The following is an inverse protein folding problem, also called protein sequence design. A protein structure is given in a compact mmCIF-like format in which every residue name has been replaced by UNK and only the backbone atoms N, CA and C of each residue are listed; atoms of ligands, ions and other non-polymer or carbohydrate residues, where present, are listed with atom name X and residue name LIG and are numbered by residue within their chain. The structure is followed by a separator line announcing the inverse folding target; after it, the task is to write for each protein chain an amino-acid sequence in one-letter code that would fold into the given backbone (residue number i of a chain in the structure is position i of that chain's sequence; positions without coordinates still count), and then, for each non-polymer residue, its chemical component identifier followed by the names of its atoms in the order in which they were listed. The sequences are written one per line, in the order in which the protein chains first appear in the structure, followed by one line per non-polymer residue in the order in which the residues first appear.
data_IF_047067089363
#
_entry.id   IF_047067089363
#
_cell.length_a   1.000
_cell.length_b   1.000
_cell.length_c   1.000
_cell.angle_alpha   90.00
_cell.angle_beta   90.00
_cell.angle_gamma   90.00
#
_symmetry.space_group_name_H-M   'P 1'
#
loop_
_entity.id
_entity.type
_entity.pdbx_description
1 polymer ?
#
# COMPACT_ATOMS: atom_id res chain seq x y z
N UNK A 1 -21.82 -14.50 -17.59
CA UNK A 1 -20.42 -14.34 -18.34
C UNK A 1 -19.54 -15.34 -17.68
N UNK A 2 -18.60 -15.38 -18.66
CA UNK A 2 -17.35 -16.75 -18.70
C UNK A 2 -16.20 -15.31 -17.99
N UNK A 3 -16.15 -15.26 -16.77
CA UNK A 3 -15.00 -14.39 -16.08
C UNK A 3 -13.25 -15.18 -16.43
N UNK A 4 -13.16 -15.41 -17.08
CA UNK A 4 -11.55 -15.82 -17.60
C UNK A 4 -10.45 -15.90 -16.55
N UNK A 5 -10.10 -16.60 -15.53
CA UNK A 5 -8.81 -15.95 -14.44
C UNK A 5 -7.38 -15.37 -15.25
N UNK A 6 -7.54 -15.30 -16.43
CA UNK A 6 -6.59 -14.46 -17.17
C UNK A 6 -6.90 -13.02 -16.92
N UNK A 7 -8.38 -12.59 -17.07
CA UNK A 7 -8.65 -11.57 -16.91
C UNK A 7 -8.35 -10.79 -15.58
N UNK A 8 -8.95 -12.07 -14.37
CA UNK A 8 -8.67 -11.76 -13.29
C UNK A 8 -7.06 -11.09 -12.64
N UNK A 9 -6.52 -12.11 -12.55
CA UNK A 9 -4.77 -11.16 -12.31
C UNK A 9 -4.57 -11.17 -13.64
N UNK A 10 -3.82 -11.96 -14.86
CA UNK A 10 -2.84 -11.42 -15.82
C UNK A 10 -1.35 -10.49 -15.38
N UNK A 11 -0.66 -10.42 -15.48
CA UNK A 11 0.48 -9.55 -15.63
C UNK A 11 0.44 -8.78 -14.95
N UNK A 12 0.58 -8.40 -13.67
CA UNK A 12 1.11 -7.01 -12.58
C UNK A 12 1.72 -6.03 -13.59
N UNK A 13 0.56 -4.72 -13.88
CA UNK A 13 1.21 -3.94 -14.47
C UNK A 13 2.92 -3.28 -13.30
N UNK A 14 4.09 -2.96 -13.71
CA UNK A 14 5.41 -2.84 -13.75
C UNK A 14 4.89 -1.07 -12.42
N UNK A 15 3.90 -0.39 -13.01
CA UNK A 15 3.68 0.89 -12.41
C UNK A 15 2.64 0.99 -10.91
N UNK A 16 2.02 -0.28 -11.28
CA UNK A 16 1.32 -1.28 -10.06
C UNK A 16 2.25 -1.33 -8.56
N UNK A 17 3.07 -2.58 -9.18
CA UNK A 17 4.53 -2.64 -8.17
C UNK A 17 5.11 -1.55 -7.70
N UNK A 18 5.55 -0.49 -8.67
CA UNK A 18 6.28 0.49 -7.97
C UNK A 18 4.97 1.29 -7.04
N UNK A 19 3.80 1.59 -7.44
CA UNK A 19 3.14 2.42 -6.08
C UNK A 19 2.74 1.43 -5.06
N UNK A 20 3.02 0.24 -4.92
CA UNK A 20 3.14 -0.76 -3.84
C UNK A 20 4.48 -1.00 -2.81
N UNK A 21 5.39 -0.28 -4.16
CA UNK A 21 6.63 -0.41 -3.46
C UNK A 21 6.36 1.07 -2.89
N UNK A 22 6.51 2.25 -3.09
CA UNK A 22 5.87 3.74 -2.30
C UNK A 22 5.09 3.49 -0.94
N UNK A 23 3.99 2.78 -1.26
CA UNK A 23 2.94 2.36 -0.23
C UNK A 23 3.93 1.72 1.41
N UNK A 24 4.83 0.60 1.01
CA UNK A 24 5.66 0.31 1.49
C UNK A 24 6.91 1.04 2.30
N UNK A 25 7.11 1.78 0.92
CA UNK A 25 8.53 3.02 1.90
C UNK A 25 7.97 4.03 2.63
N UNK A 26 6.89 4.74 2.07
CA UNK A 26 6.07 5.84 2.92
C UNK A 26 5.65 5.02 4.79
N UNK A 27 5.29 3.80 4.65
CA UNK A 27 4.48 3.32 5.74
C UNK A 27 6.05 3.23 6.87
N UNK A 28 7.33 2.18 6.05
CA UNK A 28 8.38 2.76 6.88
C UNK A 28 9.16 3.54 7.34
N UNK A 29 8.84 4.70 6.13
CA UNK A 29 8.90 5.94 6.71
C UNK A 29 8.57 6.59 7.71
N UNK A 30 7.32 5.97 8.25
CA UNK A 30 6.53 6.80 9.62
C UNK A 30 6.87 5.99 10.10
N UNK A 31 7.69 5.04 10.51
CA UNK A 31 8.34 4.65 11.99
C UNK A 31 9.24 6.11 12.51
N UNK A 32 9.39 5.95 13.54
CA UNK A 32 11.02 6.35 14.11
C UNK A 32 11.80 5.78 14.78
N UNK A 33 12.75 5.12 13.85
CA UNK A 33 13.93 4.42 13.95
C UNK A 33 15.28 5.01 14.62
N UNK A 34 15.14 6.06 15.30
CA UNK A 34 16.06 7.06 15.76
C UNK A 34 15.54 6.71 17.16
N UNK A 35 14.59 6.54 17.99
CA UNK A 35 13.59 6.88 18.93
C UNK A 35 13.94 8.36 19.08
N UNK A 36 13.66 9.67 18.60
CA UNK A 36 13.54 10.67 18.54
C UNK A 36 11.98 11.54 19.32
N UNK A 37 10.97 10.57 19.53
CA UNK A 37 9.71 10.37 20.16
C UNK A 37 9.07 11.79 19.72
N UNK A 38 9.63 11.83 17.81
CA UNK A 38 8.76 13.42 17.51
C UNK A 38 7.78 12.62 16.68
N UNK A 39 6.88 13.18 16.67
CA UNK A 39 5.38 13.00 16.32
C UNK A 39 5.27 13.53 14.56
N UNK A 40 5.06 12.74 14.03
CA UNK A 40 4.87 12.20 12.59
C UNK A 40 3.32 13.10 12.23
N UNK A 41 3.45 14.23 11.27
CA UNK A 41 2.43 15.22 10.06
C UNK A 41 1.30 13.99 9.93
N UNK A 42 0.00 14.26 10.73
CA UNK A 42 -1.38 13.18 10.36
C UNK A 42 -1.04 12.92 8.87
N UNK A 43 -1.10 13.95 7.77
CA UNK A 43 -1.35 13.92 6.32
C UNK A 43 -0.51 12.53 5.55
N UNK A 44 0.85 12.38 6.37
CA UNK A 44 2.17 11.71 6.00
C UNK A 44 1.10 9.64 6.15
N UNK A 45 0.41 9.56 7.34
CA UNK A 45 -0.38 8.10 7.27
C UNK A 45 -1.35 7.83 6.26
N UNK A 46 -2.05 9.04 5.25
CA UNK A 46 -2.48 8.76 4.36
C UNK A 46 -1.84 8.18 2.89
N UNK A 47 -0.39 8.10 3.31
CA UNK A 47 0.13 7.91 2.06
C UNK A 47 0.67 6.84 1.64
N UNK A 48 0.12 5.87 2.48
CA UNK A 48 0.54 4.80 2.05
C UNK A 48 -0.93 3.96 1.34
N UNK A 49 -1.72 4.59 1.81
CA UNK A 49 -3.42 3.93 1.00
C UNK A 49 -3.87 5.13 -0.20
N UNK A 50 -3.14 6.48 -0.18
CA UNK A 50 -2.73 7.28 -1.52
C UNK A 50 -2.36 6.36 -2.40
N UNK A 51 -1.13 5.84 -2.24
CA UNK A 51 -0.21 4.89 -3.11
C UNK A 51 -1.03 3.51 -3.48
N UNK A 52 -1.93 2.84 -2.44
CA UNK A 52 -2.37 2.00 -2.47
C UNK A 52 -3.47 1.81 -3.82
N UNK A 53 -4.22 2.83 -3.10
CA UNK A 53 -5.28 3.22 -4.59
C UNK A 53 -4.67 3.98 -6.02
N UNK A 54 -3.59 4.51 -6.24
CA UNK A 54 -2.72 4.38 -7.32
C UNK A 54 -2.76 3.38 -7.99
N UNK A 55 -1.88 2.98 -7.03
CA UNK A 55 -1.95 1.46 -7.99
C UNK A 55 -2.98 0.64 -8.29
N UNK A 56 -3.88 0.52 -7.59
CA UNK A 56 -5.42 -0.11 -7.30
C UNK A 56 -5.72 0.47 -9.54
N UNK A 57 -5.95 2.20 -9.75
CA UNK A 57 -6.04 2.62 -10.49
C UNK A 57 -5.61 2.35 -11.90
N UNK A 58 -4.18 2.26 -11.67
CA UNK A 58 -3.32 2.23 -13.11
C UNK A 58 -3.88 0.47 -13.10
N UNK A 59 -3.98 -0.25 -12.43
CA UNK A 59 -4.38 -1.66 -12.88
C UNK A 59 -5.00 -1.81 -13.49
N UNK A 60 -6.49 -0.90 -12.66
CA UNK A 60 -8.30 -0.94 -13.08
C UNK A 60 -7.77 -0.85 -14.60
N UNK A 61 -6.98 0.48 -15.36
CA UNK A 61 -6.89 1.43 -16.62
C UNK A 61 -6.22 0.31 -17.41
N UNK A 62 -5.31 -0.55 -17.05
CA UNK A 62 -5.15 -1.97 -17.67
C UNK A 62 -5.73 -3.10 -17.42
N UNK A 63 -6.74 -3.17 -17.47
CA UNK A 63 -8.04 -3.79 -17.48
C UNK A 63 -7.46 -5.37 -16.08
N UNK A 64 -6.71 -4.99 -15.56
CA UNK A 64 -5.61 -6.18 -14.80
C UNK A 64 -6.99 -5.71 -13.13
N UNK A 65 -8.10 -5.96 -13.04
CA UNK A 65 -8.95 -6.03 -11.96
C UNK A 65 -8.60 -6.62 -10.73
N UNK A 66 -8.15 -7.88 -10.54
CA UNK A 66 -7.27 -8.47 -9.58
C UNK A 66 -6.18 -7.78 -9.23
N UNK A 67 -5.20 -7.51 -9.53
CA UNK A 67 -4.45 -6.45 -9.03
C UNK A 67 -4.43 -5.40 -8.85
N UNK A 68 -5.57 -4.59 -9.45
CA UNK A 68 -6.36 -3.16 -9.04
C UNK A 68 -7.40 -3.68 -7.27
N UNK A 69 -7.42 -4.26 -7.08
CA UNK A 69 -8.12 -5.03 -5.73
C UNK A 69 -6.73 -5.17 -4.86
N UNK A 70 -5.84 -6.29 -5.45
CA UNK A 70 -5.00 -6.50 -4.58
C UNK A 70 -3.74 -4.83 -4.58
N UNK A 71 -3.11 -4.20 -5.10
CA UNK A 71 -3.13 -2.91 -4.93
C UNK A 71 -3.68 -2.05 -3.67
N UNK A 72 -5.62 -2.33 -3.97
CA UNK A 72 -5.63 -1.01 -3.21
C UNK A 72 -5.97 -1.54 -1.16
N UNK A 73 -6.32 -2.90 -1.55
CA UNK A 73 -6.45 -3.36 -0.14
C UNK A 73 -4.77 -3.46 0.58
N UNK A 74 -3.58 -3.58 -0.14
CA UNK A 74 -2.53 -3.98 0.30
C UNK A 74 -2.39 -2.33 0.87
N UNK A 75 -2.42 -1.23 -0.13
CA UNK A 75 -2.72 0.30 0.87
C UNK A 75 -3.21 0.35 1.58
N UNK A 76 -4.46 -0.17 2.54
CA UNK A 76 -5.13 -0.22 3.54
C UNK A 76 -4.49 -1.06 4.66
N UNK A 77 -4.18 -2.39 4.04
CA UNK A 77 -3.68 -3.30 5.58
C UNK A 77 -2.32 -2.76 5.50
N UNK A 78 -1.36 -2.09 4.65
CA UNK A 78 0.15 -1.50 4.94
C UNK A 78 0.47 -0.36 6.09
N UNK A 79 -0.95 -0.07 6.48
CA UNK A 79 -1.27 1.18 7.44
C UNK A 79 -1.63 0.47 8.67
N UNK A 80 -2.25 -0.78 8.73
CA UNK A 80 -2.64 -1.25 9.83
C UNK A 80 -1.42 -2.07 10.41
N UNK A 81 -1.06 -2.67 9.34
CA UNK A 81 0.31 -3.54 9.91
C UNK A 81 1.62 -2.36 10.41
N UNK A 82 1.71 -1.47 10.13
CA UNK A 82 2.48 -0.26 10.68
C UNK A 82 2.15 -0.24 11.98
N UNK A 83 0.85 0.49 12.03
CA UNK A 83 0.19 0.29 13.50
C UNK A 83 0.75 -0.62 15.01
N UNK A 84 0.52 -1.91 13.97
CA UNK A 84 0.68 -3.26 14.94
C UNK A 84 2.56 -3.02 15.24
N UNK A 85 3.17 -2.90 13.98
CA UNK A 85 4.94 -2.59 13.86
C UNK A 85 5.45 -1.66 15.08
N UNK A 86 4.71 -0.68 14.63
CA UNK A 86 5.06 0.52 15.84
C UNK A 86 5.18 0.24 17.33
N UNK A 87 3.26 0.08 17.40
CA UNK A 87 2.88 -0.69 19.21
C UNK A 87 4.39 -1.93 19.48
N UNK A 88 4.56 -2.69 18.65
CA UNK A 88 5.63 -3.93 19.20
C UNK A 88 7.00 -3.44 19.50
N UNK A 89 7.67 -2.63 18.54
CA UNK A 89 8.62 -2.10 18.39
C UNK A 89 8.76 -0.77 19.48
N UNK A 90 8.28 -0.04 19.60
CA UNK A 90 8.02 1.30 19.99
C UNK A 90 7.15 1.52 21.75
N UNK A 91 6.47 0.54 21.32
CA UNK A 91 5.26 0.52 23.53
C UNK A 91 4.31 1.22 22.89
N UNK A 92 3.26 1.23 23.60
CA UNK A 92 2.11 2.23 23.88
C UNK A 92 2.12 3.46 23.84
#
# INVERSE_FOLDING_TARGET
MKVSANILVGKCPLWTWVMMGLALASALALIDWADTGTAKPLWMFLLPTAFGLLGGIVAALKKSFGWALISLAFGLLVVQLLSVVVTVVQGP
#
